data_IF_524305806213
#
_entry.id   IF_524305806213
#
_cell.length_a   1.000
_cell.length_b   1.000
_cell.length_c   1.000
_cell.angle_alpha   90.00
_cell.angle_beta   90.00
_cell.angle_gamma   90.00
#
_symmetry.space_group_name_H-M   'P 1'
#
loop_
_entity.id
_entity.type
_entity.pdbx_description
1 polymer ?
#
# COMPACT_ATOMS: atom_id res chain seq x y z
N UNK A 1 -6.46 24.85 0.69
CA UNK A 1 -7.70 24.81 0.17
C UNK A 1 -7.56 24.69 -1.57
N UNK A 2 -7.97 23.55 -1.80
CA UNK A 2 -7.36 22.96 -3.41
C UNK A 2 -7.99 24.11 -4.41
N UNK A 3 -7.99 24.21 -5.43
CA UNK A 3 -7.76 24.95 -6.65
C UNK A 3 -6.99 24.73 -8.03
N UNK A 4 -7.59 24.86 -9.55
CA UNK A 4 -9.02 23.93 -10.25
C UNK A 4 -8.36 24.63 -11.85
N UNK A 5 -8.81 23.61 -12.50
CA UNK A 5 -8.68 24.26 -13.88
C UNK A 5 -9.78 23.63 -14.79
N UNK A 6 -10.19 24.11 -15.79
CA UNK A 6 -11.15 24.20 -17.03
C UNK A 6 -10.48 23.22 -18.34
N UNK A 7 -11.81 23.01 -19.05
CA UNK A 7 -11.63 22.48 -20.67
C UNK A 7 -12.25 23.73 -21.98
N UNK A 8 -11.85 23.77 -23.17
CA UNK A 8 -12.32 24.38 -24.03
C UNK A 8 -13.36 24.69 -24.71
N UNK A 9 -14.36 24.31 -24.01
CA UNK A 9 -15.94 24.44 -24.00
C UNK A 9 -16.68 25.32 -23.04
N UNK A 10 -16.81 26.68 -23.13
CA UNK A 10 -17.72 27.41 -23.00
C UNK A 10 -19.19 26.89 -22.45
N UNK A 11 -19.53 27.01 -20.79
CA UNK A 11 -20.40 26.58 -20.36
C UNK A 11 -20.98 25.12 -19.32
N UNK A 12 -20.88 24.68 -18.07
CA UNK A 12 -21.14 25.45 -17.49
C UNK A 12 -20.51 24.71 -16.13
N UNK A 13 -20.47 25.51 -15.31
CA UNK A 13 -19.42 25.36 -14.10
C UNK A 13 -20.34 23.95 -12.92
N UNK A 14 -20.07 22.94 -13.11
CA UNK A 14 -20.55 22.18 -11.65
C UNK A 14 -19.63 22.62 -10.83
N UNK A 15 -19.80 23.54 -9.69
CA UNK A 15 -19.13 23.54 -8.56
C UNK A 15 -20.20 22.21 -7.83
N UNK A 16 -19.62 21.32 -7.08
CA UNK A 16 -20.32 20.33 -6.36
C UNK A 16 -21.25 21.39 -5.71
N UNK A 17 -22.40 20.87 -5.13
CA UNK A 17 -23.50 21.54 -4.79
C UNK A 17 -23.01 22.44 -3.09
N UNK A 18 -22.73 23.24 -2.94
CA UNK A 18 -22.41 23.30 -1.27
C UNK A 18 -22.70 21.92 -0.58
N UNK A 19 -21.64 21.13 -0.39
CA UNK A 19 -22.08 20.14 0.99
C UNK A 19 -23.65 19.48 1.60
N UNK A 20 -24.24 20.61 2.05
CA UNK A 20 -25.23 21.35 2.27
C UNK A 20 -26.51 20.58 1.73
N UNK A 21 -26.32 21.11 0.44
CA UNK A 21 -27.03 20.68 -0.96
C UNK A 21 -27.17 19.31 -1.21
N UNK A 22 -26.38 18.59 -1.37
CA UNK A 22 -25.87 17.11 -1.35
C UNK A 22 -27.00 16.50 -0.12
N UNK A 23 -26.87 16.99 1.16
CA UNK A 23 -27.44 16.41 2.70
C UNK A 23 -29.05 16.44 2.33
N UNK A 24 -29.31 17.42 1.72
CA UNK A 24 -30.82 17.40 1.08
C UNK A 24 -31.54 16.16 0.37
N UNK A 25 -30.45 15.58 -0.46
CA UNK A 25 -30.32 14.34 -1.07
C UNK A 25 -30.60 13.02 0.09
N UNK A 26 -31.14 11.95 -0.35
CA UNK A 26 -31.12 10.68 0.37
C UNK A 26 -30.04 10.04 0.11
N UNK A 27 -29.01 10.71 -0.76
CA UNK A 27 -27.51 9.93 -1.18
C UNK A 27 -26.66 10.08 -0.31
N UNK A 28 -25.78 9.19 -0.19
CA UNK A 28 -24.50 9.47 0.77
C UNK A 28 -23.78 10.78 -0.06
N UNK A 29 -23.14 11.80 0.03
CA UNK A 29 -22.37 12.83 -0.14
C UNK A 29 -21.16 12.06 -1.11
N UNK A 30 -20.50 10.89 -0.33
CA UNK A 30 -19.26 10.39 -0.91
C UNK A 30 -19.69 9.34 -2.18
N UNK A 31 -20.45 8.84 -2.34
CA UNK A 31 -20.76 8.37 -3.14
C UNK A 31 -21.25 8.91 -4.41
N UNK A 32 -22.05 10.26 -4.23
CA UNK A 32 -22.93 10.74 -5.59
C UNK A 32 -21.49 12.11 -6.07
N UNK A 33 -20.21 12.40 -4.68
CA UNK A 33 -19.42 13.50 -5.32
C UNK A 33 -18.40 11.94 -6.01
N UNK A 34 -18.09 10.91 -5.73
CA UNK A 34 -17.55 10.25 -6.56
C UNK A 34 -18.17 9.42 -8.09
N UNK A 35 -19.20 9.79 -8.38
CA UNK A 35 -20.15 9.89 -10.01
C UNK A 35 -19.97 10.95 -10.53
N UNK A 36 -20.06 12.30 -10.06
CA UNK A 36 -20.06 13.49 -10.45
C UNK A 36 -18.56 13.89 -11.28
N UNK A 37 -17.36 13.29 -10.20
CA UNK A 37 -16.39 13.36 -10.29
C UNK A 37 -15.55 13.16 -12.36
N UNK A 38 -16.45 12.16 -12.46
CA UNK A 38 -16.17 11.86 -13.61
C UNK A 38 -16.28 12.41 -14.69
N UNK A 39 -17.38 13.32 -14.80
CA UNK A 39 -18.43 14.35 -16.03
C UNK A 39 -17.75 15.74 -15.31
N UNK A 40 -16.80 16.25 -14.21
CA UNK A 40 -16.42 17.38 -14.03
C UNK A 40 -15.38 17.96 -14.89
N UNK A 41 -15.63 19.33 -15.44
CA UNK A 41 -14.56 19.92 -16.36
C UNK A 41 -13.10 20.51 -15.00
N UNK A 42 -13.55 20.54 -13.77
CA UNK A 42 -12.83 21.15 -12.50
C UNK A 42 -12.66 20.15 -11.83
N UNK A 43 -11.51 19.35 -11.22
CA UNK A 43 -11.37 18.41 -10.09
C UNK A 43 -10.67 19.13 -8.89
N UNK A 44 -11.57 19.46 -7.33
CA UNK A 44 -11.11 19.74 -6.56
C UNK A 44 -10.08 18.79 -5.10
N UNK A 45 -8.71 18.29 -5.62
CA UNK A 45 -8.47 17.23 -4.92
C UNK A 45 -7.26 17.28 -4.12
N UNK A 46 -6.99 16.95 -2.64
CA UNK A 46 -6.07 16.97 -1.90
C UNK A 46 -4.77 16.24 -2.45
N UNK A 47 -3.62 16.94 -1.95
CA UNK A 47 -2.42 15.92 -2.54
C UNK A 47 -2.36 14.87 -2.50
N UNK A 48 -2.67 14.27 -1.57
CA UNK A 48 -2.51 12.61 -1.18
C UNK A 48 -3.36 11.96 -2.33
N UNK A 49 -4.25 12.17 -2.79
CA UNK A 49 -4.94 11.80 -3.72
C UNK A 49 -4.25 11.95 -5.22
N UNK A 50 -3.66 12.71 -5.47
CA UNK A 50 -2.77 13.12 -6.93
C UNK A 50 -1.25 12.01 -6.56
N UNK A 51 -0.70 11.94 -5.57
CA UNK A 51 0.64 11.50 -4.98
C UNK A 51 0.93 9.78 -4.72
N UNK A 52 -0.69 9.71 -4.24
CA UNK A 52 0.01 8.56 -3.11
C UNK A 52 -0.94 7.14 -4.63
N UNK A 53 -0.08 6.62 -4.49
CA UNK A 53 -0.32 5.09 -5.58
C UNK A 53 -2.00 4.61 -5.17
N UNK A 54 -2.02 4.26 -4.18
CA UNK A 54 -3.25 3.40 -4.07
C UNK A 54 -4.43 4.38 -3.81
N UNK A 55 -4.59 5.80 -3.22
CA UNK A 55 -5.13 6.67 -3.54
C UNK A 55 -5.60 6.56 -4.64
N UNK A 56 -5.04 7.22 -5.54
CA UNK A 56 -5.25 7.07 -6.66
C UNK A 56 -5.94 6.37 -7.76
N UNK A 57 -5.25 5.32 -7.48
CA UNK A 57 -6.50 3.45 -7.98
C UNK A 57 -7.84 3.95 -7.39
N UNK A 58 -7.79 4.19 -6.27
CA UNK A 58 -9.18 4.39 -5.84
C UNK A 58 -10.01 5.59 -6.23
N UNK A 59 -9.62 6.09 -6.45
CA UNK A 59 -10.49 7.43 -6.87
C UNK A 59 -10.38 7.61 -8.29
N UNK A 60 -9.95 7.26 -9.46
CA UNK A 60 -10.28 6.09 -10.53
C UNK A 60 -10.05 7.40 -11.79
N UNK A 61 -9.39 8.80 -11.43
CA UNK A 61 -9.45 9.70 -12.28
C UNK A 61 -8.77 9.79 -13.67
N UNK A 62 -9.46 9.79 -14.62
CA UNK A 62 -8.20 9.75 -16.16
C UNK A 62 -7.66 11.32 -16.21
N UNK A 63 -6.38 11.29 -16.10
CA UNK A 63 -5.80 12.05 -16.28
C UNK A 63 -5.24 12.36 -17.64
N UNK A 64 -5.28 12.17 -18.76
CA UNK A 64 -5.22 11.76 -20.34
C UNK A 64 -5.78 13.58 -20.45
N UNK A 65 -5.20 14.33 -21.28
CA UNK A 65 -5.53 15.40 -21.81
C UNK A 65 -6.38 16.48 -20.80
N UNK A 66 -5.43 16.50 -19.11
CA UNK A 66 -5.79 17.45 -18.44
C UNK A 66 -4.48 18.22 -18.30
N UNK A 67 -5.17 19.40 -17.06
CA UNK A 67 -3.79 20.60 -16.33
C UNK A 67 -3.69 20.31 -14.92
N UNK A 68 -2.94 19.81 -14.90
CA UNK A 68 -2.26 19.69 -13.05
C UNK A 68 -2.00 21.00 -12.76
N UNK A 69 -2.52 21.76 -11.83
CA UNK A 69 -1.92 22.55 -10.99
C UNK A 69 -1.54 22.08 -9.11
N UNK A 70 -0.27 22.77 -9.02
CA UNK A 70 -0.32 22.61 -7.34
C UNK A 70 -0.33 23.59 -6.90
N UNK A 71 -1.70 24.03 -6.07
CA UNK A 71 -1.67 25.91 -5.63
C UNK A 71 -0.88 25.17 -4.06
N UNK A 72 0.45 26.40 -3.67
CA UNK A 72 1.09 26.38 -2.47
C UNK A 72 2.03 25.04 -2.55
N UNK A 73 2.73 24.84 -3.83
CA UNK A 73 3.25 23.51 -3.67
C UNK A 73 4.82 23.48 -2.64
N UNK A 74 5.05 24.00 -1.53
CA UNK A 74 5.86 24.32 -1.33
C UNK A 74 6.07 23.26 -0.15
N UNK A 75 4.95 22.33 -0.06
CA UNK A 75 5.06 21.36 0.50
C UNK A 75 4.96 19.67 0.05
N UNK A 76 5.18 20.07 -1.48
CA UNK A 76 5.05 19.06 -2.58
C UNK A 76 6.15 18.15 -2.23
N UNK A 77 7.31 18.45 -2.43
CA UNK A 77 8.46 17.92 -1.95
C UNK A 77 8.44 16.57 -0.76
N UNK A 78 8.32 17.08 0.39
CA UNK A 78 8.01 16.11 1.33
C UNK A 78 6.87 15.25 1.63
N UNK A 79 5.57 15.94 1.17
CA UNK A 79 4.54 14.77 0.59
C UNK A 79 5.10 13.58 -0.15
N UNK A 80 5.96 13.95 -1.68
CA UNK A 80 6.10 13.20 -2.22
C UNK A 80 7.27 12.23 -1.74
N UNK A 81 8.41 12.48 -0.86
CA UNK A 81 9.27 11.99 0.23
C UNK A 81 8.59 10.75 0.96
N UNK A 82 7.39 11.50 1.38
CA UNK A 82 6.58 10.44 2.41
C UNK A 82 6.16 9.36 1.51
N UNK A 83 5.45 9.32 0.65
CA UNK A 83 4.62 8.54 -0.35
C UNK A 83 5.13 7.83 -0.78
N UNK A 84 6.59 8.49 -1.14
CA UNK A 84 7.68 7.07 -1.66
C UNK A 84 9.03 6.50 -0.91
N UNK A 85 8.56 6.82 0.76
CA UNK A 85 8.43 6.31 2.01
C UNK A 85 8.38 5.44 2.57
N UNK A 86 8.80 4.47 3.46
CA UNK A 86 7.89 2.99 4.20
C UNK A 86 8.74 2.94 5.64
N UNK A 87 8.10 2.69 6.61
CA UNK A 87 8.70 2.16 7.56
C UNK A 87 8.30 0.76 8.16
N UNK A 88 9.65 -0.17 8.25
CA UNK A 88 9.04 -1.93 8.57
C UNK A 88 10.10 -2.08 10.12
N UNK A 89 8.79 -1.17 10.78
CA UNK A 89 9.29 -1.27 12.15
C UNK A 89 8.45 -2.96 12.74
N UNK A 90 9.88 -3.49 14.10
CA UNK A 90 9.59 -5.23 14.18
C UNK A 90 7.99 -5.53 14.50
N UNK A 91 7.83 -4.42 15.38
CA UNK A 91 5.90 -4.96 16.02
C UNK A 91 5.28 -5.38 14.65
N UNK A 92 5.52 -4.95 13.47
CA UNK A 92 4.55 -5.13 11.87
C UNK A 92 4.98 -6.14 11.67
N UNK A 93 6.49 -6.38 11.70
CA UNK A 93 6.92 -7.93 10.53
C UNK A 93 6.74 -9.05 11.87
N UNK A 94 6.34 -9.00 12.83
CA UNK A 94 5.90 -9.74 14.14
C UNK A 94 4.27 -10.07 14.16
N UNK A 95 3.63 -9.04 13.88
CA UNK A 95 2.34 -8.93 13.28
C UNK A 95 2.18 -10.28 11.96
N UNK A 96 2.66 -9.68 10.60
CA UNK A 96 3.05 -10.05 9.45
C UNK A 96 3.51 -11.81 9.86
N UNK A 97 4.17 -12.31 10.83
CA UNK A 97 4.34 -13.57 10.75
C UNK A 97 3.21 -14.29 11.51
N UNK A 98 2.68 -13.69 12.13
CA UNK A 98 2.01 -14.16 13.56
C UNK A 98 0.29 -14.47 12.25
N UNK A 99 -0.04 -13.25 11.34
CA UNK A 99 -1.04 -13.29 10.25
C UNK A 99 -0.87 -14.83 9.15
N UNK A 100 0.80 -15.29 8.97
CA UNK A 100 0.89 -15.63 7.91
C UNK A 100 0.83 -17.24 8.58
N UNK A 101 1.15 -17.29 9.91
CA UNK A 101 1.01 -18.29 10.92
C UNK A 101 -0.77 -18.45 10.64
N UNK A 102 -1.61 -18.37 10.69
CA UNK A 102 -2.56 -18.34 10.83
C UNK A 102 -3.16 -18.68 9.21
N UNK A 103 -2.55 -18.01 8.54
CA UNK A 103 -3.14 -18.56 7.20
C UNK A 103 -3.04 -20.03 7.07
N UNK A 104 -2.06 -20.37 7.58
CA UNK A 104 -1.32 -22.24 7.50
C UNK A 104 -2.27 -22.63 7.91
N UNK A 105 -2.76 -22.74 9.36
CA UNK A 105 -3.86 -22.93 10.35
C UNK A 105 -5.28 -23.07 9.44
N UNK A 106 -5.82 -21.90 9.06
CA UNK A 106 -7.30 -21.43 8.66
C UNK A 106 -6.85 -22.66 6.90
N UNK A 107 -6.27 -22.61 6.06
CA UNK A 107 -6.10 -23.07 5.01
C UNK A 107 -5.87 -25.28 5.20
N UNK A 108 -5.14 -25.06 6.71
CA UNK A 108 -5.29 -26.76 6.70
C UNK A 108 -6.89 -26.82 7.49
N UNK A 109 -7.30 -25.92 8.33
CA UNK A 109 -8.82 -26.63 8.96
C UNK A 109 -9.88 -26.55 7.50
N UNK A 110 -9.30 -25.90 6.79
CA UNK A 110 -10.72 -25.89 5.72
C UNK A 110 -10.43 -26.91 4.97
N UNK A 111 -8.84 -27.32 4.40
CA UNK A 111 -9.12 -28.84 3.79
C UNK A 111 -9.22 -29.97 4.75
N UNK A 112 -9.19 -30.08 5.57
CA UNK A 112 -10.01 -30.95 6.22
C UNK A 112 -11.75 -31.20 6.40
N UNK A 113 -12.19 -29.50 6.63
CA UNK A 113 -13.22 -30.08 6.89
C UNK A 113 -14.34 -29.68 5.31
N UNK A 114 -13.97 -28.89 4.68
CA UNK A 114 -14.52 -28.97 3.18
C UNK A 114 -14.23 -29.31 1.79
N UNK A 115 -13.03 -29.88 2.40
CA UNK A 115 -12.17 -30.41 1.21
C UNK A 115 -11.77 -29.44 -0.17
N UNK A 116 -11.63 -28.09 0.19
CA UNK A 116 -11.42 -26.90 -0.31
C UNK A 116 -10.07 -26.64 -0.36
N UNK A 117 -9.33 -26.88 -1.81
CA UNK A 117 -7.84 -26.92 -2.33
C UNK A 117 -7.48 -25.38 -3.03
N UNK A 118 -8.80 -24.20 -3.24
CA UNK A 118 -8.65 -23.27 -3.86
C UNK A 118 -6.84 -22.36 -3.07
N UNK A 119 -6.62 -23.21 -1.77
CA UNK A 119 -5.34 -22.14 -1.49
C UNK A 119 -4.23 -23.21 -0.60
N UNK A 120 -2.96 -22.96 -0.75
CA UNK A 120 -2.13 -23.77 -0.77
C UNK A 120 -1.51 -23.50 0.54
N UNK A 121 -1.48 -24.19 1.70
CA UNK A 121 -0.91 -23.70 2.99
C UNK A 121 0.83 -23.54 2.87
N UNK A 122 1.30 -24.38 1.80
CA UNK A 122 2.77 -24.65 1.75
C UNK A 122 2.97 -23.25 0.99
N UNK A 123 1.93 -22.51 0.34
CA UNK A 123 2.69 -21.02 0.02
C UNK A 123 2.30 -20.19 1.23
N UNK A 124 1.82 -20.39 2.29
CA UNK A 124 1.73 -19.33 3.64
C UNK A 124 2.87 -19.84 4.40
N UNK A 125 3.77 -21.11 4.49
CA UNK A 125 4.49 -21.40 4.53
C UNK A 125 5.55 -21.09 4.18
N UNK A 126 5.77 -20.86 2.66
CA UNK A 126 6.59 -19.80 1.99
C UNK A 126 7.04 -18.69 2.59
N UNK A 127 5.39 -17.88 2.88
CA UNK A 127 5.72 -16.33 3.46
C UNK A 127 6.20 -16.30 4.69
N UNK A 128 5.67 -17.33 5.77
CA UNK A 128 6.18 -17.46 6.65
C UNK A 128 7.92 -17.89 7.02
N UNK A 129 8.38 -18.51 6.23
CA UNK A 129 9.96 -18.64 6.46
C UNK A 129 10.42 -17.37 5.71
N UNK A 130 10.04 -16.61 4.74
CA UNK A 130 10.70 -15.09 4.12
C UNK A 130 10.45 -14.49 5.42
N UNK A 131 9.21 -14.17 6.07
CA UNK A 131 9.18 -12.82 6.70
C UNK A 131 10.50 -13.28 8.02
N UNK A 132 10.06 -14.70 8.41
CA UNK A 132 10.98 -14.87 9.63
C UNK A 132 12.90 -14.91 9.32
N UNK A 133 12.93 -15.21 7.70
CA UNK A 133 14.23 -14.79 7.66
C UNK A 133 14.77 -13.27 7.43
N UNK A 134 13.91 -13.09 6.38
CA UNK A 134 14.22 -10.93 6.96
C UNK A 134 14.26 -10.33 8.38
N UNK A 135 13.14 -10.99 9.73
CA UNK A 135 13.22 -10.80 10.63
C UNK A 135 14.45 -11.07 10.61
N UNK A 136 15.27 -11.89 10.59
CA UNK A 136 16.66 -12.32 11.35
C UNK A 136 17.98 -12.04 10.63
N UNK A 137 17.71 -11.32 9.27
CA UNK A 137 18.44 -10.40 8.58
C UNK A 137 18.69 -9.16 9.10
N UNK A 138 17.41 -9.03 9.56
CA UNK A 138 17.35 -7.18 9.54
C UNK A 138 17.75 -6.65 11.26
N UNK A 139 17.69 -8.02 12.04
CA UNK A 139 18.37 -7.80 13.76
C UNK A 139 19.67 -8.56 13.83
N UNK A 140 20.42 -9.06 12.84
CA UNK A 140 21.76 -8.92 11.83
C UNK A 140 22.35 -7.86 12.10
N UNK A 141 22.03 -6.59 11.62
CA UNK A 141 22.70 -5.56 10.95
C UNK A 141 23.30 -4.58 11.88
N UNK A 142 24.52 -4.34 11.65
CA UNK A 142 25.13 -3.89 12.92
C UNK A 142 25.10 -2.32 12.75
N UNK A 143 23.91 -2.37 14.10
CA UNK A 143 23.86 -0.54 14.35
C UNK A 143 25.07 -0.30 15.75
N UNK A 144 25.92 0.69 14.61
CA UNK A 144 27.56 0.84 15.84
C UNK A 144 26.88 1.90 16.76
N UNK A 145 26.00 2.71 16.82
CA UNK A 145 25.04 3.71 17.77
C UNK A 145 24.07 3.79 17.45
N UNK A 146 23.38 3.97 18.78
CA UNK A 146 21.47 4.26 18.75
C UNK A 146 21.56 5.78 17.92
N UNK A 147 22.39 6.98 17.98
CA UNK A 147 21.54 7.91 17.52
C UNK A 147 21.97 7.98 15.98
N UNK A 148 23.00 7.52 14.94
CA UNK A 148 22.96 7.54 13.91
C UNK A 148 22.21 6.33 13.04
N UNK A 149 22.58 5.36 13.93
CA UNK A 149 21.83 3.75 13.27
C UNK A 149 22.59 2.97 11.74
N UNK A 150 21.86 3.09 11.19
CA UNK A 150 23.03 1.88 10.35
C UNK A 150 22.41 2.35 8.83
N UNK A 151 22.92 3.54 7.67
CA UNK A 151 22.49 3.65 6.61
C UNK A 151 23.57 3.20 5.68
N UNK A 152 22.44 3.00 4.35
CA UNK A 152 23.40 2.65 3.22
C UNK A 152 22.58 2.82 1.93
N UNK A 153 23.08 3.04 0.76
CA UNK A 153 22.47 3.33 -0.48
C UNK A 153 21.82 2.75 -0.91
N UNK A 154 20.77 3.02 -1.52
CA UNK A 154 19.52 2.20 -2.64
C UNK A 154 19.60 0.81 -2.76
N UNK A 155 20.74 0.92 -3.71
CA UNK A 155 21.29 -0.96 -4.00
C UNK A 155 21.16 -1.71 -2.87
N UNK A 156 21.42 -1.14 -2.14
CA UNK A 156 21.49 -2.52 -0.42
C UNK A 156 20.11 -3.40 0.09
N UNK A 157 19.00 -2.31 -0.91
CA UNK A 157 17.71 -3.41 -0.31
C UNK A 157 17.84 -4.30 -1.22
N UNK A 158 18.21 -4.35 -2.27
CA UNK A 158 18.02 -4.91 -3.25
C UNK A 158 19.19 -6.51 -3.15
N UNK A 159 19.81 -5.87 -2.88
CA UNK A 159 21.38 -7.23 -1.98
C UNK A 159 20.41 -7.76 -0.79
N UNK A 160 19.97 -7.52 0.19
CA UNK A 160 19.48 -8.05 1.02
C UNK A 160 17.96 -8.71 1.07
N UNK A 161 17.18 -8.39 -0.13
CA UNK A 161 16.33 -9.02 -0.47
C UNK A 161 16.53 -9.67 -1.57
N UNK A 162 17.46 -10.30 -2.63
CA UNK A 162 18.24 -11.08 -2.75
C UNK A 162 18.75 -12.17 -1.91
N UNK A 163 19.43 -12.21 -1.27
CA UNK A 163 19.57 -13.03 -0.23
C UNK A 163 18.59 -13.90 0.86
N UNK A 164 17.29 -13.31 -0.03
CA UNK A 164 16.06 -13.75 0.89
C UNK A 164 15.37 -14.65 -0.24
N UNK A 165 15.97 -14.24 -1.67
CA UNK A 165 15.53 -14.94 -2.87
C UNK A 165 14.12 -13.97 -3.44
N UNK A 166 14.23 -12.89 -2.78
CA UNK A 166 13.17 -11.86 -3.46
C UNK A 166 13.96 -11.11 -4.91
N UNK A 167 13.32 -11.08 -5.62
CA UNK A 167 13.62 -10.19 -6.34
C UNK A 167 12.38 -10.21 -7.73
N UNK A 168 12.87 -8.59 -9.12
CA UNK A 168 11.74 -8.34 -9.70
C UNK A 168 11.08 -9.90 -10.24
N UNK A 169 11.49 -11.13 -10.75
CA UNK A 169 11.61 -12.28 -10.96
C UNK A 169 10.11 -12.53 -9.89
N UNK A 170 10.33 -12.92 -8.87
CA UNK A 170 9.66 -14.04 -7.50
C UNK A 170 8.89 -12.54 -7.04
N UNK A 171 8.62 -11.29 -6.99
CA UNK A 171 8.01 -10.34 -6.17
C UNK A 171 6.98 -10.58 -6.84
N UNK A 172 6.42 -10.77 -8.41
CA UNK A 172 5.07 -11.14 -8.15
C UNK A 172 4.02 -12.59 -7.79
N UNK A 173 4.73 -13.69 -7.92
CA UNK A 173 4.58 -14.77 -7.36
C UNK A 173 4.32 -14.23 -5.35
N UNK A 174 5.42 -13.27 -5.22
CA UNK A 174 5.00 -13.28 -3.59
C UNK A 174 3.84 -12.41 -2.90
N UNK A 175 3.40 -11.48 -4.27
CA UNK A 175 2.40 -10.50 -3.90
C UNK A 175 1.18 -11.37 -4.26
N UNK A 176 0.94 -12.12 -5.04
CA UNK A 176 -0.31 -13.05 -5.20
C UNK A 176 -0.23 -14.13 -4.04
N UNK A 177 0.69 -14.68 -3.20
CA UNK A 177 0.92 -15.41 -2.09
C UNK A 177 0.19 -14.37 -0.67
N UNK A 178 0.51 -12.91 -1.10
CA UNK A 178 -0.10 -12.10 0.02
C UNK A 178 -1.56 -11.91 0.48
N UNK A 179 -1.65 -11.45 -1.85
CA UNK A 179 -3.32 -11.49 -1.64
C UNK A 179 -4.14 -12.24 -1.96
N UNK A 180 -3.90 -13.65 -1.33
CA UNK A 180 -4.53 -14.91 -1.10
C UNK A 180 -4.56 -14.94 0.34
N UNK A 181 -3.27 -14.71 1.06
CA UNK A 181 -3.97 -14.74 2.44
C UNK A 181 -4.85 -13.41 2.76
N UNK A 182 -4.80 -12.25 2.54
CA UNK A 182 -5.70 -11.16 3.19
C UNK A 182 -6.92 -11.34 2.56
N UNK A 183 -6.90 -12.12 1.68
CA UNK A 183 -8.62 -12.91 1.53
C UNK A 183 -9.37 -13.92 2.60
N UNK A 184 -7.96 -14.90 2.53
CA UNK A 184 -8.55 -15.64 3.73
C UNK A 184 -8.52 -15.56 5.09
N UNK A 185 -8.34 -13.90 5.32
CA UNK A 185 -8.37 -13.62 6.66
C UNK A 185 -8.84 -12.94 6.76
N UNK A 186 -9.61 -12.03 5.63
CA UNK A 186 -11.11 -10.84 5.72
C UNK A 186 -12.14 -12.12 5.81
N UNK A 187 -12.18 -13.22 5.08
CA UNK A 187 -13.41 -13.91 5.31
C UNK A 187 -13.41 -14.46 6.94
N UNK A 188 -12.60 -15.11 7.36
CA UNK A 188 -12.19 -15.48 9.09
C UNK A 188 -13.27 -14.58 9.44
N UNK A 189 -12.47 -12.90 9.60
CA UNK A 189 -12.75 -11.74 10.23
C UNK A 189 -14.10 -11.75 10.15
N UNK A 190 -15.05 -11.79 9.03
CA UNK A 190 -16.23 -11.76 8.68
C UNK A 190 -16.74 -12.88 9.41
N UNK A 191 -16.71 -14.00 9.64
CA UNK A 191 -17.50 -14.94 10.46
C UNK A 191 -17.10 -14.88 11.67
N UNK A 192 -16.24 -14.01 12.05
CA UNK A 192 -16.04 -14.33 13.63
C UNK A 192 -16.33 -12.76 13.98
N UNK A 193 -16.69 -11.67 13.30
CA UNK A 193 -17.28 -10.24 13.82
C UNK A 193 -16.30 -9.41 14.33
N UNK A 194 -14.61 -9.85 14.14
CA UNK A 194 -13.83 -9.27 14.25
C UNK A 194 -13.13 -8.39 12.95
N UNK A 195 -13.34 -6.57 13.40
CA UNK A 195 -12.92 -5.96 12.23
C UNK A 195 -11.11 -6.19 12.33
N UNK A 196 -10.33 -6.81 11.91
CA UNK A 196 -8.76 -7.12 11.90
C UNK A 196 -8.51 -6.93 10.76
N UNK A 197 -7.94 -5.26 10.54
CA UNK A 197 -6.80 -4.61 9.63
C UNK A 197 -5.85 -6.04 9.40
N UNK A 198 -5.73 -6.46 8.18
CA UNK A 198 -4.56 -7.50 7.33
C UNK A 198 -3.48 -6.54 7.63
N UNK A 199 -2.58 -6.84 8.20
CA UNK A 199 -1.18 -6.18 7.90
C UNK A 199 -0.35 -6.84 6.84
N UNK A 200 -0.26 -8.07 6.53
CA UNK A 200 0.45 -8.53 5.15
C UNK A 200 -0.07 -7.47 4.58
N UNK A 201 -0.79 -6.96 3.96
CA UNK A 201 -1.11 -5.79 2.73
C UNK A 201 0.38 -5.14 2.71
N UNK A 202 0.55 -4.24 4.10
CA UNK A 202 1.47 -3.83 3.45
C UNK A 202 3.08 -4.04 3.40
N UNK A 203 3.31 -5.34 3.60
CA UNK A 203 4.02 -6.23 3.26
C UNK A 203 4.29 -6.22 1.49
N UNK A 204 3.40 -6.37 1.04
CA UNK A 204 2.25 -6.20 -0.38
C UNK A 204 2.67 -4.47 -0.81
N UNK A 205 2.31 -3.81 0.03
CA UNK A 205 2.54 -2.27 -0.78
C UNK A 205 4.04 -2.08 -0.89
N UNK A 206 5.12 -2.82 0.96
CA UNK A 206 6.89 -2.21 0.06
C UNK A 206 7.26 -2.34 -0.74
N UNK A 207 6.40 -4.00 -1.47
CA UNK A 207 7.00 -5.09 -2.59
C UNK A 207 7.02 -4.41 -3.93
N UNK A 208 5.42 -3.29 -4.03
CA UNK A 208 5.33 -2.84 -5.20
C UNK A 208 5.78 -1.71 -4.78
N UNK A 209 6.51 -0.92 -4.11
CA UNK A 209 7.07 0.12 -4.19
C UNK A 209 8.64 0.15 -4.22
N UNK A 210 9.52 -0.62 -3.84
CA UNK A 210 10.57 -0.99 -3.46
C UNK A 210 11.03 -1.43 -5.41
N UNK A 211 10.14 -3.18 -5.80
CA UNK A 211 10.18 -3.16 -7.25
C UNK A 211 9.55 -2.81 -8.55
N UNK A 212 8.95 -1.46 -8.09
CA UNK A 212 8.24 -0.69 -8.94
C UNK A 212 8.41 -0.25 -10.57
N UNK A 213 10.05 -0.20 -10.44
CA UNK A 213 10.97 0.34 -11.87
C UNK A 213 12.17 -0.57 -12.23
N UNK A 214 12.22 -1.32 -12.96
CA UNK A 214 12.93 -2.05 -13.67
C UNK A 214 14.11 -1.27 -13.28
N UNK A 215 15.55 -1.47 -13.23
CA UNK A 215 16.92 -0.94 -13.57
C UNK A 215 16.96 0.57 -12.43
N UNK A 216 16.20 1.18 -11.77
CA UNK A 216 16.41 2.12 -11.01
C UNK A 216 16.31 1.89 -9.98
N UNK A 217 17.19 2.41 -9.09
CA UNK A 217 16.99 2.05 -7.16
C UNK A 217 15.94 3.20 -7.30
N UNK A 218 15.11 2.31 -6.11
CA UNK A 218 14.16 3.11 -5.59
C UNK A 218 14.04 4.05 -4.79
N UNK A 219 15.36 4.24 -3.93
CA UNK A 219 15.18 5.15 -2.77
C UNK A 219 16.95 5.74 -3.03
N UNK A 220 17.55 6.60 -2.25
CA UNK A 220 18.89 7.16 -2.25
C UNK A 220 19.46 6.36 -1.50
N UNK A 221 18.70 5.93 -0.23
CA UNK A 221 19.37 5.72 1.29
C UNK A 221 18.14 4.79 1.80
N UNK A 222 18.64 3.67 2.44
CA UNK A 222 17.79 3.15 3.40
C UNK A 222 18.60 2.92 5.17
N UNK A 223 17.73 3.09 5.95
CA UNK A 223 18.22 3.36 7.40
C UNK A 223 17.30 1.77 8.13
N UNK A 224 18.17 1.72 9.00
CA UNK A 224 17.53 0.54 10.20
C UNK A 224 18.48 1.23 11.50
N UNK A 225 17.26 1.14 12.70
CA UNK A 225 17.58 2.05 13.77
C UNK A 225 16.63 1.54 15.03
N UNK A 226 17.37 1.77 16.25
CA UNK A 226 16.29 0.97 17.42
C UNK A 226 15.90 1.82 17.39
N UNK A 227 14.48 2.15 17.34
CA UNK A 227 13.12 2.83 17.97
C UNK A 227 12.76 2.31 19.59
N UNK A 228 12.69 3.30 20.17
CA UNK A 228 12.67 2.94 21.75
C UNK A 228 11.19 2.91 21.80
#
# INVERSE_FOLDING_TARGET
MGVCLTNEKNQVVWVLPPIYLLLLSCRCPYYVSRELHKVADILFAPYNYLIDRNLRKILNVDWNNSILIFDEAHNLESLCADAASFDLPSWLLTACISEAKNCIDLSIARREESNDKSQNPDNFAILKALLLKLEKRIAEVPIQSKEMGFTRPGPYIYELLADLNVTHETTSMLTNIIDDAAVLLEEENHNNSKGTVCRLESINDILHLIFRDKGNAHAKFYRVSRIE
#
